data_IF_204343944436
#
_entry.id   IF_204343944436
#
_cell.length_a   1.000
_cell.length_b   1.000
_cell.length_c   1.000
_cell.angle_alpha   90.00
_cell.angle_beta   90.00
_cell.angle_gamma   90.00
#
_symmetry.space_group_name_H-M   'P 1'
#
loop_
_entity.id
_entity.type
_entity.pdbx_description
1 polymer ?
#
# COMPACT_ATOMS: atom_id res chain seq x y z
N UNK A 1 -11.36 -1.49 23.67
CA UNK A 1 -10.47 -2.59 22.67
C UNK A 1 -10.87 -3.75 23.29
N UNK A 2 -11.01 -4.46 22.29
CA UNK A 2 -11.95 -5.92 22.75
C UNK A 2 -9.49 -6.34 23.57
N UNK A 3 -10.25 -7.05 24.39
CA UNK A 3 -8.68 -7.94 24.85
C UNK A 3 -8.74 -9.03 25.49
N UNK A 4 -9.04 -9.46 23.50
CA UNK A 4 -8.74 -10.70 23.49
C UNK A 4 -8.16 -10.84 22.19
N UNK A 5 -7.17 -11.61 22.19
CA UNK A 5 -5.87 -12.61 21.24
C UNK A 5 -6.14 -12.93 20.31
N UNK A 6 -7.54 -13.50 20.67
CA UNK A 6 -7.68 -14.55 19.77
C UNK A 6 -8.93 -14.00 18.78
N UNK A 7 -9.71 -12.72 18.83
CA UNK A 7 -10.39 -12.60 18.13
C UNK A 7 -10.20 -12.11 16.31
N UNK A 8 -11.04 -12.41 15.65
CA UNK A 8 -10.47 -12.60 14.34
C UNK A 8 -11.87 -11.42 13.57
N UNK A 9 -11.73 -10.98 12.39
CA UNK A 9 -12.59 -10.49 11.60
C UNK A 9 -13.25 -11.47 10.85
N UNK A 10 -14.67 -11.02 11.03
CA UNK A 10 -15.66 -11.91 10.20
C UNK A 10 -15.08 -12.42 8.73
N UNK A 11 -15.43 -13.24 7.74
CA UNK A 11 -15.11 -13.32 6.19
C UNK A 11 -16.22 -11.99 5.63
N UNK A 12 -16.97 -11.99 6.39
CA UNK A 12 -18.47 -10.87 6.13
C UNK A 12 -17.68 -9.38 6.07
N UNK A 13 -16.30 -9.46 6.62
CA UNK A 13 -15.85 -8.38 7.44
C UNK A 13 -15.08 -7.56 6.18
N UNK A 14 -14.35 -8.42 5.43
CA UNK A 14 -13.53 -8.32 4.21
C UNK A 14 -13.52 -7.16 3.76
N UNK A 15 -15.02 -6.61 2.94
CA UNK A 15 -15.24 -5.80 2.00
C UNK A 15 -15.14 -4.65 2.47
N UNK A 16 -15.31 -4.31 3.93
CA UNK A 16 -15.64 -2.93 4.69
C UNK A 16 -14.38 -2.77 5.38
N UNK A 17 -13.17 -3.64 5.50
CA UNK A 17 -12.01 -3.14 5.55
C UNK A 17 -10.94 -3.14 5.18
N UNK A 18 -10.77 -4.01 4.25
CA UNK A 18 -9.64 -4.46 2.57
C UNK A 18 -9.87 -2.96 1.49
N UNK A 19 -8.47 -2.66 1.48
CA UNK A 19 -8.84 -1.35 0.19
C UNK A 19 -9.28 -0.10 0.92
N UNK A 20 -9.19 -0.29 2.12
CA UNK A 20 -10.15 1.14 2.77
C UNK A 20 -9.09 2.25 4.09
N UNK A 21 -9.00 3.13 4.25
CA UNK A 21 -8.03 3.86 5.02
C UNK A 21 -8.25 3.12 6.64
N UNK A 22 -7.41 3.54 6.95
CA UNK A 22 -7.31 3.04 8.77
C UNK A 22 -7.87 3.76 9.02
N UNK A 23 -8.52 4.36 8.67
CA UNK A 23 -9.82 5.61 9.57
C UNK A 23 -11.32 4.36 9.49
N UNK A 24 -11.27 4.82 7.98
CA UNK A 24 -12.58 3.82 7.66
C UNK A 24 -13.11 2.49 8.17
N UNK A 25 -12.01 1.83 8.12
CA UNK A 25 -11.52 0.05 8.77
C UNK A 25 -11.84 0.19 10.09
N UNK A 26 -11.17 1.28 10.88
CA UNK A 26 -11.21 1.21 12.38
C UNK A 26 -12.99 1.78 12.68
N UNK A 27 -13.56 2.45 12.02
CA UNK A 27 -14.59 2.79 12.18
C UNK A 27 -15.19 1.88 12.08
N UNK A 28 -15.70 1.40 11.11
CA UNK A 28 -16.75 0.07 11.12
C UNK A 28 -16.40 -0.79 12.10
N UNK A 29 -14.95 -1.11 12.46
CA UNK A 29 -14.74 -2.21 13.85
C UNK A 29 -15.26 -1.62 15.12
N UNK A 30 -15.11 -0.36 15.20
CA UNK A 30 -15.99 -0.04 16.57
C UNK A 30 -17.22 0.02 16.75
N UNK A 31 -17.89 0.31 15.28
CA UNK A 31 -19.42 0.75 14.65
C UNK A 31 -19.82 -0.92 15.12
N UNK A 32 -19.30 -2.09 14.60
CA UNK A 32 -19.69 -3.40 14.92
C UNK A 32 -19.40 -4.10 16.30
N UNK A 33 -18.25 -3.87 16.76
CA UNK A 33 -17.38 -4.54 18.02
C UNK A 33 -17.29 -3.93 18.96
N UNK A 34 -16.86 -2.61 19.19
CA UNK A 34 -16.56 -1.60 20.08
C UNK A 34 -17.61 -0.29 20.32
N UNK A 35 -19.17 -0.45 20.20
CA UNK A 35 -19.97 0.47 20.45
C UNK A 35 -19.40 1.75 21.09
N UNK A 36 -19.16 2.63 21.09
CA UNK A 36 -19.13 3.52 21.96
C UNK A 36 -17.17 3.53 22.65
N UNK A 37 -16.31 3.23 21.63
CA UNK A 37 -15.02 3.78 21.41
C UNK A 37 -14.57 4.46 20.40
N UNK A 38 -13.68 5.23 20.93
CA UNK A 38 -13.12 6.72 20.05
C UNK A 38 -12.51 6.68 19.36
N UNK A 39 -12.81 6.87 17.56
CA UNK A 39 -11.64 6.44 16.99
C UNK A 39 -10.58 7.11 17.05
N UNK A 40 -10.17 8.34 17.29
CA UNK A 40 -8.77 8.58 17.93
C UNK A 40 -8.26 8.09 18.71
N UNK A 41 -8.63 6.93 19.50
CA UNK A 41 -8.01 6.09 20.44
C UNK A 41 -7.67 5.01 19.82
N UNK A 42 -8.64 4.58 19.27
CA UNK A 42 -8.44 3.27 18.15
C UNK A 42 -7.37 3.76 17.91
N UNK A 43 -7.36 5.24 16.48
CA UNK A 43 -6.08 5.04 15.71
C UNK A 43 -4.84 5.25 16.59
N UNK A 44 -4.46 6.13 17.95
CA UNK A 44 -4.06 6.02 18.11
C UNK A 44 -2.80 4.97 18.72
N UNK A 45 -3.65 3.84 19.25
CA UNK A 45 -3.36 2.40 19.61
C UNK A 45 -2.92 1.64 18.79
N UNK A 46 -3.79 1.44 17.38
CA UNK A 46 -3.29 1.06 16.11
C UNK A 46 -1.92 1.62 15.51
N UNK A 47 -1.54 3.09 15.28
CA UNK A 47 -0.68 3.37 14.82
C UNK A 47 1.08 2.98 15.67
N UNK A 48 0.55 3.47 17.16
CA UNK A 48 1.85 2.85 17.84
C UNK A 48 2.19 1.77 17.95
N UNK A 49 1.31 0.30 17.51
CA UNK A 49 1.51 -1.04 17.71
C UNK A 49 1.98 -1.10 16.66
N UNK A 50 1.20 -0.61 15.30
CA UNK A 50 2.00 -0.70 14.27
C UNK A 50 3.80 -0.37 13.85
N UNK A 51 3.90 0.87 14.39
CA UNK A 51 5.17 1.50 14.23
C UNK A 51 6.07 1.19 14.62
N UNK A 52 5.77 -0.01 16.36
CA UNK A 52 6.67 -0.77 16.93
C UNK A 52 6.75 -2.17 16.15
N UNK A 53 5.77 -2.82 15.54
CA UNK A 53 5.69 -4.18 14.59
C UNK A 53 6.73 -3.77 13.45
N UNK A 54 6.50 -2.42 12.92
CA UNK A 54 7.19 -2.56 11.53
C UNK A 54 8.72 -2.04 11.78
N UNK A 55 9.34 -1.07 13.23
CA UNK A 55 10.51 -1.19 14.27
C UNK A 55 11.51 -2.50 14.00
N UNK A 56 10.57 -3.21 15.07
CA UNK A 56 10.80 -4.72 14.84
C UNK A 56 11.55 -5.39 13.65
N UNK A 57 10.49 -5.33 12.60
CA UNK A 57 10.77 -6.16 11.47
C UNK A 57 11.82 -5.46 10.93
N UNK A 58 12.05 -3.97 10.55
CA UNK A 58 13.33 -3.69 10.40
C UNK A 58 14.62 -3.30 10.81
N UNK A 59 14.43 -3.84 11.84
CA UNK A 59 15.93 -4.50 12.73
C UNK A 59 16.24 -5.75 12.84
N UNK A 60 14.78 -6.75 12.33
CA UNK A 60 15.23 -7.95 12.08
C UNK A 60 15.30 -9.22 13.52
N UNK A 61 14.19 -8.17 14.11
CA UNK A 61 13.76 -8.55 15.63
C UNK A 61 12.11 -9.42 15.42
N UNK A 62 11.73 -8.52 14.52
CA UNK A 62 9.96 -8.94 14.36
C UNK A 62 9.70 -10.48 13.81
N UNK A 63 9.04 -10.58 13.44
CA UNK A 63 7.94 -11.82 13.06
C UNK A 63 8.43 -11.98 11.79
N UNK A 64 9.42 -13.91 11.82
CA UNK A 64 10.05 -14.14 10.43
C UNK A 64 8.61 -14.46 9.16
N UNK A 65 8.60 -13.65 8.43
CA UNK A 65 8.01 -13.88 7.02
C UNK A 65 6.47 -12.61 7.93
N UNK A 66 6.72 -12.22 8.12
CA UNK A 66 6.13 -11.31 8.16
C UNK A 66 5.12 -10.60 7.15
N UNK A 67 6.44 -10.41 5.76
CA UNK A 67 5.73 -10.23 4.54
C UNK A 67 5.99 -11.12 3.44
N UNK A 68 4.98 -12.28 3.24
CA UNK A 68 5.77 -13.08 2.28
C UNK A 68 5.24 -12.48 1.03
N UNK A 69 6.05 -12.36 0.35
CA UNK A 69 5.65 -12.33 -1.47
C UNK A 69 4.99 -13.49 -2.10
N UNK A 70 4.18 -13.34 -3.00
CA UNK A 70 3.33 -14.14 -3.78
C UNK A 70 4.09 -14.99 -4.31
N UNK A 71 4.16 -16.11 -4.39
CA UNK A 71 5.13 -17.38 -5.53
C UNK A 71 5.08 -16.90 -6.58
N UNK A 72 6.10 -16.73 -7.66
CA UNK A 72 6.07 -16.41 -9.06
C UNK A 72 6.31 -15.30 -9.02
N UNK A 73 6.58 -13.92 -7.88
CA UNK A 73 6.41 -12.47 -7.47
C UNK A 73 7.81 -12.17 -8.94
N UNK A 74 8.91 -12.65 -8.11
CA UNK A 74 10.60 -12.06 -8.55
C UNK A 74 10.39 -12.63 -9.81
N UNK A 75 10.03 -13.64 -10.52
CA UNK A 75 10.05 -14.23 -11.83
C UNK A 75 9.07 -13.30 -12.52
N UNK A 76 8.39 -13.03 -12.38
CA UNK A 76 7.22 -11.89 -13.29
C UNK A 76 7.53 -10.88 -12.94
N UNK A 77 8.32 -10.25 -11.91
CA UNK A 77 8.81 -8.52 -12.15
C UNK A 77 10.06 -8.64 -12.88
N UNK A 78 10.70 -9.30 -12.96
CA UNK A 78 11.70 -9.31 -13.95
C UNK A 78 11.89 -9.86 -15.30
N UNK A 79 10.52 -10.62 -15.40
CA UNK A 79 10.19 -10.91 -16.70
C UNK A 79 9.79 -9.38 -17.64
N UNK A 80 8.68 -8.57 -16.94
CA UNK A 80 8.64 -7.81 -17.23
C UNK A 80 9.97 -6.44 -17.43
N UNK A 81 10.59 -6.56 -16.27
CA UNK A 81 11.81 -5.40 -16.93
C UNK A 81 12.94 -5.67 -17.83
N UNK A 82 12.85 -7.46 -18.31
CA UNK A 82 13.90 -8.01 -19.20
C UNK A 82 12.91 -7.47 -20.57
N UNK A 83 12.04 -7.15 -20.48
CA UNK A 83 11.08 -6.63 -22.14
C UNK A 83 10.89 -5.10 -22.36
N UNK A 84 12.13 -4.54 -21.10
CA UNK A 84 12.32 -3.04 -20.82
C UNK A 84 10.24 -2.21 -20.59
N UNK A 85 9.85 -2.89 -19.77
CA UNK A 85 8.54 -2.60 -19.36
C UNK A 85 8.96 -1.97 -18.13
N UNK A 86 8.50 -0.59 -17.81
CA UNK A 86 8.14 0.31 -16.74
C UNK A 86 7.23 -0.05 -15.97
N UNK A 87 7.82 0.07 -14.32
CA UNK A 87 7.03 -0.44 -13.29
C UNK A 87 6.47 0.50 -12.29
N UNK A 88 5.13 0.80 -12.30
CA UNK A 88 5.39 1.28 -10.96
C UNK A 88 3.99 0.68 -9.96
N UNK A 89 4.82 1.37 -8.74
CA UNK A 89 4.04 0.71 -7.40
C UNK A 89 2.98 2.04 -7.20
N UNK A 90 1.69 0.95 -6.28
CA UNK A 90 1.09 2.13 -6.12
C UNK A 90 0.10 1.97 -4.64
N UNK A 91 0.20 2.68 -3.85
CA UNK A 91 -0.34 2.35 -2.25
C UNK A 91 -1.27 3.07 -1.89
N UNK A 92 -2.43 3.22 -1.20
CA UNK A 92 -2.60 3.68 -0.57
C UNK A 92 -2.22 4.00 1.18
N UNK A 93 -1.54 2.52 1.37
CA UNK A 93 -0.65 2.85 2.88
C UNK A 93 0.49 4.24 2.84
N UNK A 94 0.37 4.39 4.12
CA UNK A 94 1.10 5.65 4.44
C UNK A 94 2.67 5.34 4.18
N UNK A 95 3.73 6.09 3.57
CA UNK A 95 4.91 5.53 3.24
C UNK A 95 5.66 4.86 4.55
N UNK A 96 5.74 5.85 5.58
CA UNK A 96 6.52 4.95 6.86
C UNK A 96 5.77 3.45 7.39
N UNK A 97 4.92 3.54 6.75
CA UNK A 97 4.06 1.91 7.03
C UNK A 97 4.69 1.33 5.57
N UNK A 98 4.00 1.35 4.33
CA UNK A 98 4.41 0.51 3.65
C UNK A 98 5.88 0.35 2.73
N UNK A 99 6.69 1.62 2.74
CA UNK A 99 8.07 1.06 2.72
C UNK A 99 9.12 0.12 3.57
N UNK A 100 8.63 -0.14 4.83
CA UNK A 100 8.71 -1.38 5.52
C UNK A 100 8.41 -2.54 5.11
N UNK A 101 7.36 -2.66 4.80
CA UNK A 101 6.85 -3.83 4.09
C UNK A 101 7.39 -4.22 2.76
N UNK A 102 7.18 -3.38 1.73
CA UNK A 102 7.68 -3.58 0.82
C UNK A 102 9.23 -4.04 0.59
N UNK A 103 10.01 -3.27 1.32
CA UNK A 103 11.56 -3.35 1.42
C UNK A 103 11.86 -5.07 2.41
N UNK A 104 10.67 -5.31 3.15
CA UNK A 104 10.96 -6.97 3.95
C UNK A 104 10.84 -8.15 2.89
N UNK A 105 9.81 -7.52 1.72
CA UNK A 105 8.97 -8.38 0.67
C UNK A 105 10.53 -8.41 -0.28
N UNK A 106 11.21 -7.59 -0.54
CA UNK A 106 12.03 -7.60 -1.60
C UNK A 106 13.27 -7.74 -1.01
N UNK A 107 13.94 -7.98 0.44
CA UNK A 107 14.45 -8.68 1.17
C UNK A 107 14.83 -10.39 0.96
N UNK A 108 13.04 -10.32 1.22
CA UNK A 108 12.70 -11.98 1.23
C UNK A 108 13.00 -12.38 -0.15
N UNK A 109 12.85 -12.11 -1.06
CA UNK A 109 12.83 -12.35 -2.61
C UNK A 109 14.66 -12.57 -3.14
N UNK A 110 15.55 -11.51 -2.24
CA UNK A 110 16.90 -11.31 -2.72
C UNK A 110 16.99 -10.66 -3.98
N UNK A 111 15.99 -9.38 -3.89
CA UNK A 111 15.83 -8.30 -5.01
C UNK A 111 16.39 -6.74 -4.94
N UNK A 112 16.97 -6.94 -3.74
CA UNK A 112 18.34 -5.90 -3.54
C UNK A 112 16.48 -4.95 -2.98
N UNK A 113 17.22 -3.47 -3.02
CA UNK A 113 16.04 -1.83 -2.37
C UNK A 113 15.21 -1.41 -3.93
N UNK A 114 14.02 -1.88 -3.33
CA UNK A 114 12.98 -1.35 -3.88
C UNK A 114 12.65 -0.26 -4.79
N UNK A 115 14.02 1.26 -4.16
CA UNK A 115 13.63 2.25 -5.08
C UNK A 115 14.38 2.03 -6.21
N UNK A 116 15.62 1.15 -6.29
CA UNK A 116 16.39 1.09 -7.42
C UNK A 116 15.51 -0.10 -8.44
N UNK A 117 14.75 -0.59 -7.94
CA UNK A 117 13.95 -1.56 -9.07
C UNK A 117 12.83 -1.02 -9.65
N UNK A 118 11.52 -0.24 -8.94
CA UNK A 118 10.42 0.51 -9.08
C UNK A 118 10.86 1.71 -10.38
N UNK A 119 10.15 1.89 -11.55
CA UNK A 119 10.45 3.26 -11.74
C UNK A 119 9.82 4.44 -11.04
N UNK A 120 8.80 4.07 -10.36
CA UNK A 120 8.21 4.83 -9.96
C UNK A 120 7.33 4.26 -8.49
N UNK A 121 7.55 4.94 -7.31
CA UNK A 121 6.69 4.30 -6.16
C UNK A 121 5.72 5.63 -5.57
N UNK A 122 4.40 5.30 -5.66
CA UNK A 122 3.53 6.01 -5.03
C UNK A 122 3.16 5.61 -4.03
N UNK A 123 2.95 6.37 -2.74
CA UNK A 123 2.05 6.20 -1.88
C UNK A 123 0.76 6.98 -1.53
N UNK A 124 -0.11 7.08 -0.83
CA UNK A 124 -0.80 8.23 -0.08
C UNK A 124 -0.33 8.85 1.11
N UNK A 125 -0.62 10.51 1.44
CA UNK A 125 0.32 10.93 2.03
C UNK A 125 1.42 11.34 1.86
N UNK A 126 2.53 11.18 0.37
CA UNK A 126 3.70 11.61 0.33
C UNK A 126 3.50 11.82 -0.49
N UNK A 127 3.50 13.57 -0.34
CA UNK A 127 3.87 14.98 -1.09
C UNK A 127 4.83 14.40 -2.45
N UNK A 128 6.12 14.36 -1.83
CA UNK A 128 6.68 14.19 -3.07
C UNK A 128 8.16 13.09 -2.41
N UNK A 129 8.32 12.92 -3.85
CA UNK A 129 9.82 11.58 -3.84
C UNK A 129 10.99 12.86 -4.26
N UNK A 130 12.16 12.02 -4.08
CA UNK A 130 13.46 12.55 -4.14
C UNK A 130 13.68 12.80 -5.78
N UNK A 131 13.53 13.98 -6.55
CA UNK A 131 13.43 13.98 -7.64
C UNK A 131 12.80 14.07 -7.90
N UNK A 132 11.19 13.84 -7.82
CA UNK A 132 10.16 14.26 -8.32
C UNK A 132 9.95 15.98 -8.34
N UNK A 133 9.36 16.13 -9.83
CA UNK A 133 8.68 17.48 -10.32
C UNK A 133 7.79 17.40 -10.05
N UNK A 134 6.66 17.98 -8.97
CA UNK A 134 5.24 18.49 -9.26
C UNK A 134 4.22 17.51 -8.52
N UNK A 135 3.08 17.74 -8.23
CA UNK A 135 2.06 16.55 -7.98
C UNK A 135 0.79 17.19 -8.84
N UNK A 136 -0.03 16.34 -9.00
CA UNK A 136 -1.33 16.39 -9.73
C UNK A 136 -2.16 16.89 -8.64
N UNK A 137 -1.82 16.85 -7.30
CA UNK A 137 -2.21 17.85 -6.35
C UNK A 137 -2.05 16.81 -4.89
N UNK A 138 -3.03 17.34 -4.30
CA UNK A 138 -3.21 15.69 -2.85
C UNK A 138 -3.28 15.05 -3.44
N UNK A 139 -2.52 13.72 -2.91
CA UNK A 139 -2.42 12.11 -3.39
C UNK A 139 -3.53 11.47 -2.63
N UNK A 140 -4.61 11.77 -2.59
CA UNK A 140 -5.58 10.96 -1.34
C UNK A 140 -5.57 9.53 -2.07
N UNK A 141 -6.10 8.75 -0.75
CA UNK A 141 -6.22 7.21 -1.29
C UNK A 141 -7.08 6.64 -2.19
N UNK A 142 -6.77 5.80 -2.57
CA UNK A 142 -8.04 4.31 -3.72
C UNK A 142 -9.21 4.45 -2.30
N UNK A 143 -10.69 4.95 -3.10
CA UNK A 143 -10.98 4.29 -4.80
C UNK A 143 -10.08 6.13 -5.44
N UNK A 144 -9.72 7.09 -5.15
CA UNK A 144 -9.40 8.22 -5.71
C UNK A 144 -8.81 7.80 -6.61
N UNK A 145 -8.42 8.74 -7.73
CA UNK A 145 -7.70 8.21 -9.05
C UNK A 145 -6.43 8.91 -9.23
N UNK A 146 -6.35 9.70 -7.73
CA UNK A 146 -4.88 10.28 -8.11
C UNK A 146 -3.53 9.66 -7.60
N UNK A 147 -3.51 8.49 -7.16
CA UNK A 147 -2.42 7.78 -6.74
C UNK A 147 -1.93 7.08 -8.54
N UNK A 148 -3.15 6.63 -9.32
CA UNK A 148 -2.75 6.10 -10.30
C UNK A 148 -2.07 7.26 -11.43
N UNK A 149 -3.02 7.76 -11.47
CA UNK A 149 -2.50 9.24 -12.63
C UNK A 149 -1.21 9.86 -11.97
N UNK A 150 -0.87 10.08 -10.91
CA UNK A 150 -0.02 10.34 -9.97
C UNK A 150 1.51 9.45 -10.89
N UNK A 151 1.27 8.49 -10.91
CA UNK A 151 2.24 7.29 -10.78
C UNK A 151 2.33 7.39 -12.59
N UNK A 152 1.36 7.08 -13.22
CA UNK A 152 1.25 7.34 -14.51
C UNK A 152 2.17 8.92 -15.11
N UNK A 153 1.43 9.68 -15.00
CA UNK A 153 1.73 10.98 -15.49
C UNK A 153 3.63 11.39 -15.16
N UNK A 154 3.51 11.93 -13.95
CA UNK A 154 4.73 11.59 -12.94
C UNK A 154 5.72 10.83 -12.65
N UNK A 155 5.14 9.91 -12.31
CA UNK A 155 6.15 8.56 -11.72
C UNK A 155 6.53 8.14 -12.97
N UNK A 156 6.00 7.60 -13.96
CA UNK A 156 6.65 6.73 -15.50
C UNK A 156 6.54 7.68 -16.67
N UNK A 157 5.89 8.90 -16.56
CA UNK A 157 5.54 9.92 -17.76
C UNK A 157 5.39 9.68 -18.66
N UNK A 158 4.23 9.20 -18.66
CA UNK A 158 3.20 8.62 -19.20
C UNK A 158 2.04 9.70 -19.88
N UNK A 159 1.86 9.99 -20.91
CA UNK A 159 1.38 11.10 -21.45
C UNK A 159 -0.17 10.53 -21.39
N UNK A 160 -1.57 11.50 -21.76
CA UNK A 160 -2.77 11.14 -21.52
C UNK A 160 -3.20 10.12 -22.56
N UNK A 161 -2.73 10.48 -23.58
CA UNK A 161 -2.83 9.94 -24.92
C UNK A 161 -2.43 8.60 -25.12
N UNK A 162 -1.07 7.99 -23.91
CA UNK A 162 -0.63 7.09 -23.95
C UNK A 162 -1.23 5.85 -22.91
N UNK A 163 -2.34 6.51 -22.46
CA UNK A 163 -3.15 5.30 -21.32
C UNK A 163 -3.32 4.06 -22.08
N UNK A 164 -3.53 4.13 -22.86
CA UNK A 164 -4.05 2.93 -23.37
C UNK A 164 -2.84 2.31 -23.46
N UNK A 165 -1.48 1.96 -23.46
CA UNK A 165 -0.82 1.82 -22.92
C UNK A 165 -0.25 0.83 -21.58
N UNK A 166 -1.19 1.05 -20.67
CA UNK A 166 -0.62 0.85 -19.16
C UNK A 166 -1.84 -0.18 -18.76
N UNK A 167 -1.14 -1.33 -18.02
CA UNK A 167 -1.82 -2.27 -17.22
C UNK A 167 -1.70 -2.00 -15.80
N UNK A 168 -2.84 -2.02 -15.24
CA UNK A 168 -2.48 -1.84 -13.58
C UNK A 168 -3.49 -2.76 -13.61
N UNK A 169 -2.44 -3.67 -12.00
CA UNK A 169 -2.52 -5.12 -11.31
C UNK A 169 -3.80 -4.73 -10.29
N UNK A 170 -4.80 -4.81 -9.91
CA UNK A 170 -5.33 -5.15 -8.33
C UNK A 170 -5.86 -6.10 -7.78
N UNK A 171 -5.95 -6.17 -7.01
CA UNK A 171 -6.39 -7.55 -5.87
C UNK A 171 -8.24 -6.84 -5.22
N UNK A 172 -8.15 -5.27 -5.18
CA UNK A 172 -9.41 -4.81 -4.24
C UNK A 172 -10.28 -3.96 -5.12
N UNK A 173 -11.40 -3.97 -4.80
CA UNK A 173 -12.74 -3.06 -5.35
C UNK A 173 -12.16 -1.75 -5.54
N UNK A 174 -11.61 -0.99 -4.78
CA UNK A 174 -11.29 0.46 -4.11
C UNK A 174 -9.77 0.75 -5.19
N UNK A 175 -9.64 -0.79 -5.69
CA UNK A 175 -8.10 -0.28 -6.11
C UNK A 175 -8.31 -0.48 -8.52
N UNK A 176 -9.21 -1.40 -7.76
CA UNK A 176 -9.83 -1.46 -9.29
C UNK A 176 -10.70 -0.48 -9.45
N UNK A 177 -11.54 0.58 -8.73
CA UNK A 177 -12.07 2.10 -8.92
C UNK A 177 -11.45 2.99 -9.81
N UNK A 178 -9.99 3.06 -8.56
CA UNK A 178 -9.14 4.03 -8.73
C UNK A 178 -8.54 3.90 -9.91
N UNK A 179 -8.31 2.89 -10.41
CA UNK A 179 -7.41 2.36 -11.93
C UNK A 179 -7.77 2.92 -13.10
N UNK A 180 -9.62 2.99 -13.09
CA UNK A 180 -10.33 3.02 -13.78
C UNK A 180 -10.24 4.81 -14.23
N UNK A 181 -9.33 5.44 -14.91
CA UNK A 181 -9.14 6.62 -15.17
C UNK A 181 -9.68 7.06 -16.60
#
# INVERSE_FOLDING_TARGET
MLDDESFKLEESDIPFVSGHSVSEHLQYCIDKYCPGESLDKARNFYFDHVNREMKEIMEGRGRKNAFVPQEGLKEFLLALKAKGIKIGLVTSGLYEKAMPEILSAFRALDMGEPTDFYDAIISAGYPLRKGSVGTLGELSPKPHPWLYAETCAVGLGVGFDERGSVIAIEDSGAGVCSARI
#
